data_IF_997028827591
#
_entry.id   IF_997028827591
#
_cell.length_a   1.000
_cell.length_b   1.000
_cell.length_c   1.000
_cell.angle_alpha   90.00
_cell.angle_beta   90.00
_cell.angle_gamma   90.00
#
_symmetry.space_group_name_H-M   'P 1'
#
loop_
_entity.id
_entity.type
_entity.pdbx_description
1 polymer ?
#
# COMPACT_ATOMS: atom_id res chain seq x y z
N UNK A 1 -12.13 1.21 15.55
CA UNK A 1 -10.62 1.28 14.78
C UNK A 1 -10.93 -0.24 13.41
N UNK A 2 -11.06 -1.62 13.62
CA UNK A 2 -11.57 -2.07 12.45
C UNK A 2 -12.33 -2.05 11.63
N UNK A 3 -13.12 -1.24 11.48
CA UNK A 3 -14.63 -0.64 10.66
C UNK A 3 -14.15 0.84 10.17
N UNK A 4 -13.15 1.34 10.74
CA UNK A 4 -12.67 2.86 9.97
C UNK A 4 -11.51 1.94 9.29
N UNK A 5 -10.55 1.28 9.37
CA UNK A 5 -9.30 1.05 8.53
C UNK A 5 -10.34 0.57 6.91
N UNK A 6 -11.23 -0.13 7.31
CA UNK A 6 -11.94 -0.87 5.77
C UNK A 6 -12.15 0.00 5.32
N UNK A 7 -13.00 1.36 5.82
CA UNK A 7 -13.81 2.72 5.07
C UNK A 7 -12.46 3.47 4.58
N UNK A 8 -11.06 3.42 5.37
CA UNK A 8 -10.04 4.20 4.89
C UNK A 8 -9.61 3.60 3.69
N UNK A 9 -9.61 2.15 3.38
CA UNK A 9 -9.17 0.71 2.79
C UNK A 9 -9.82 1.61 0.93
N UNK A 10 -11.69 1.66 1.11
CA UNK A 10 -12.06 1.42 0.50
C UNK A 10 -11.93 3.07 -0.02
N UNK A 11 -11.42 3.78 0.28
CA UNK A 11 -12.13 4.93 0.52
C UNK A 11 -10.60 5.58 -0.59
N UNK A 12 -9.32 4.90 -0.11
CA UNK A 12 -8.12 5.31 -0.70
C UNK A 12 -8.42 4.61 -2.05
N UNK A 13 -8.78 3.07 -2.19
CA UNK A 13 -9.13 2.82 -3.91
C UNK A 13 -9.82 3.15 -4.22
N UNK A 14 -10.84 3.71 -3.73
CA UNK A 14 -11.62 5.33 -4.64
C UNK A 14 -10.94 6.91 -5.63
N UNK A 15 -9.97 6.78 -4.49
CA UNK A 15 -8.89 7.55 -4.84
C UNK A 15 -8.09 7.40 -6.13
N UNK A 16 -7.54 6.47 -5.60
CA UNK A 16 -7.00 5.91 -6.69
C UNK A 16 -7.25 5.63 -8.05
N UNK A 17 -8.55 4.99 -8.40
CA UNK A 17 -9.12 4.48 -9.30
C UNK A 17 -9.86 5.16 -9.80
N UNK A 18 -9.71 6.82 -9.56
CA UNK A 18 -9.61 8.03 -10.24
C UNK A 18 -8.76 8.16 -10.89
N UNK A 19 -7.81 8.39 -10.35
CA UNK A 19 -6.07 8.43 -11.25
C UNK A 19 -5.31 7.51 -10.97
N UNK A 20 -5.61 6.45 -11.76
CA UNK A 20 -4.37 5.07 -11.59
C UNK A 20 -3.09 5.65 -11.66
N UNK A 21 -2.96 6.04 -12.62
CA UNK A 21 -1.49 6.64 -12.89
C UNK A 21 -0.52 7.15 -12.28
N UNK A 22 -1.20 8.02 -11.39
CA UNK A 22 -0.59 8.87 -10.50
C UNK A 22 -0.70 8.08 -9.08
N UNK A 23 -1.09 6.80 -9.07
CA UNK A 23 -0.84 6.48 -7.45
C UNK A 23 0.38 6.18 -6.73
N UNK A 24 1.15 6.44 -6.83
CA UNK A 24 2.12 6.97 -6.27
C UNK A 24 2.34 8.46 -5.39
N UNK A 25 1.54 9.02 -5.68
CA UNK A 25 1.09 10.25 -4.90
C UNK A 25 0.44 9.95 -3.43
N UNK A 26 -0.02 8.25 -3.29
CA UNK A 26 -1.15 7.83 -2.63
C UNK A 26 -0.04 7.28 -1.48
N UNK A 27 1.37 6.51 -1.69
CA UNK A 27 1.87 5.81 -1.50
C UNK A 27 2.08 5.68 0.06
N UNK A 28 2.45 7.13 0.75
CA UNK A 28 2.45 6.94 2.15
C UNK A 28 1.46 6.36 2.70
N UNK A 29 -0.08 6.85 2.15
CA UNK A 29 -1.29 6.24 2.76
C UNK A 29 -1.33 5.24 2.48
N UNK A 30 -0.95 4.35 1.37
CA UNK A 30 -0.99 2.92 1.10
C UNK A 30 -0.50 1.71 2.09
N UNK A 31 1.15 2.26 2.24
CA UNK A 31 2.03 1.78 3.62
C UNK A 31 1.28 1.84 4.44
N UNK A 32 1.02 3.38 5.03
CA UNK A 32 -0.21 3.43 6.33
C UNK A 32 -1.25 1.94 6.39
N UNK A 33 -2.18 2.23 5.46
CA UNK A 33 -3.17 1.02 5.13
C UNK A 33 -2.91 -0.08 5.42
N UNK A 34 -1.99 -0.49 4.67
CA UNK A 34 -1.24 -1.89 4.54
C UNK A 34 -0.50 -2.39 6.16
N UNK A 35 0.33 -1.64 6.46
CA UNK A 35 0.56 -1.77 7.96
C UNK A 35 -0.66 -1.58 8.53
N UNK A 36 -1.89 -1.11 9.04
CA UNK A 36 -2.47 -0.83 9.79
C UNK A 36 -3.19 -1.97 9.38
N UNK A 37 -3.68 -3.08 8.45
CA UNK A 37 -4.21 -4.17 8.33
C UNK A 37 -3.51 -5.55 8.60
N UNK A 38 -2.13 -5.26 9.24
CA UNK A 38 -1.34 -6.08 9.44
C UNK A 38 -1.45 -6.49 10.99
N UNK A 39 -1.13 -4.97 11.50
CA UNK A 39 -1.43 -4.82 12.68
C UNK A 39 -2.34 -5.08 13.97
N UNK A 40 -3.46 -5.27 12.17
CA UNK A 40 -4.82 -5.37 13.50
C UNK A 40 -5.11 -7.12 13.35
N UNK A 41 -4.45 -7.85 12.59
CA UNK A 41 -4.49 -9.07 11.94
C UNK A 41 -5.63 -9.70 11.45
N UNK A 42 -5.91 -8.16 10.00
CA UNK A 42 -6.80 -8.84 9.22
C UNK A 42 -6.16 -8.92 7.40
N UNK A 43 -7.18 -9.42 7.17
CA UNK A 43 -6.63 -9.63 5.83
C UNK A 43 -6.82 -8.39 4.76
N UNK A 44 -5.84 -8.57 4.28
CA UNK A 44 -5.51 -7.71 2.94
C UNK A 44 -6.48 -7.54 2.28
N UNK A 45 -7.06 -6.62 1.26
CA UNK A 45 -7.95 -6.71 -0.08
C UNK A 45 -7.33 -6.86 -0.89
N UNK A 46 -7.92 -7.58 -2.28
CA UNK A 46 -7.34 -8.47 -2.98
C UNK A 46 -6.35 -7.10 -3.53
N UNK A 47 -6.98 -5.70 -4.21
CA UNK A 47 -6.62 -4.38 -4.74
C UNK A 47 -5.50 -3.71 -3.89
N UNK A 48 -5.47 -3.86 -2.33
CA UNK A 48 -4.25 -3.09 -1.79
C UNK A 48 -2.99 -3.81 -1.73
N UNK A 49 -3.64 -5.93 -1.96
CA UNK A 49 -1.93 -6.62 -2.37
C UNK A 49 -0.94 -6.37 -3.64
N UNK A 50 -1.95 -5.69 -4.48
CA UNK A 50 -0.75 -5.36 -6.16
C UNK A 50 -0.01 -4.12 -5.34
N UNK A 51 -0.31 -3.08 -4.59
CA UNK A 51 0.09 -2.22 -4.62
C UNK A 51 1.08 -3.13 -3.49
N UNK A 52 0.82 -3.70 -2.56
CA UNK A 52 1.64 -4.15 -1.44
C UNK A 52 2.84 -4.85 -2.03
N UNK A 53 2.85 -5.33 -2.90
CA UNK A 53 3.51 -6.21 -4.19
C UNK A 53 4.50 -5.13 -4.93
N UNK A 54 3.82 -4.15 -5.14
CA UNK A 54 5.15 -3.13 -6.14
C UNK A 54 5.99 -2.13 -4.93
N UNK A 55 5.59 -2.00 -4.17
CA UNK A 55 6.19 -0.94 -2.64
C UNK A 55 6.70 -2.17 -2.37
N UNK A 56 6.91 -3.19 -2.44
CA UNK A 56 7.84 -4.62 -1.89
C UNK A 56 9.01 -4.76 -2.81
N UNK A 57 8.44 -4.62 -3.99
CA UNK A 57 9.55 -4.71 -5.11
C UNK A 57 10.41 -3.45 -5.12
N UNK A 58 9.74 -2.35 -5.00
CA UNK A 58 10.11 -0.68 -4.93
C UNK A 58 11.61 -0.44 -4.05
N UNK A 59 11.48 -1.52 -2.61
CA UNK A 59 11.78 -1.93 -1.51
C UNK A 59 13.18 -2.43 -1.49
N UNK A 60 12.88 -3.30 -2.20
CA UNK A 60 13.76 -4.85 -2.54
C UNK A 60 15.12 -4.38 -3.39
N UNK A 61 14.69 -3.36 -5.00
CA UNK A 61 15.29 -3.00 -5.96
C UNK A 61 16.20 -1.70 -5.37
N UNK A 62 16.09 -0.33 -4.33
CA UNK A 62 16.48 0.11 -3.64
C UNK A 62 17.78 -0.43 -2.64
N UNK A 63 17.12 -1.98 -2.32
CA UNK A 63 18.46 -2.03 -1.26
C UNK A 63 19.22 -3.33 -2.29
N UNK A 64 18.98 -3.45 -3.37
CA UNK A 64 20.20 -3.92 -4.36
C UNK A 64 20.95 -2.56 -5.04
N UNK A 65 20.63 -1.72 -5.25
CA UNK A 65 21.35 -0.36 -5.38
C UNK A 65 22.36 0.36 -4.45
N UNK A 66 21.99 0.18 -3.43
CA UNK A 66 22.77 0.75 -2.25
C UNK A 66 23.27 -0.34 -1.87
N UNK A 67 23.84 -1.33 -2.12
CA UNK A 67 24.91 -2.56 -2.06
C UNK A 67 26.46 -1.77 -2.33
N UNK A 68 27.56 -1.25 -1.45
CA UNK A 68 28.69 -1.54 -1.74
C UNK A 68 29.24 -2.19 -2.26
N UNK A 69 29.53 -2.06 -4.01
CA UNK A 69 30.74 -2.71 -4.44
C UNK A 69 32.22 -3.74 -3.85
#
# INVERSE_FOLDING_TARGET
MKSELVKTADALMDDISADPVNWRMWEDRLRQVIAGHADNNMDLPAQLRVYADWLRQDDLEDQFENMPV
#
